data_IF_846487380486
#
_entry.id   IF_846487380486
#
_cell.length_a   1.000
_cell.length_b   1.000
_cell.length_c   1.000
_cell.angle_alpha   90.00
_cell.angle_beta   90.00
_cell.angle_gamma   90.00
#
_symmetry.space_group_name_H-M   'P 1'
#
loop_
_entity.id
_entity.type
_entity.pdbx_description
1 polymer ?
#
# COMPACT_ATOMS: atom_id res chain seq x y z
N UNK A 1 -14.80 14.91 -65.34
CA UNK A 1 -14.44 13.79 -64.38
C UNK A 1 -12.94 13.36 -63.98
N UNK A 2 -13.20 12.30 -65.30
CA UNK A 2 -11.93 11.71 -65.50
C UNK A 2 -10.38 12.81 -65.42
N UNK A 3 -10.28 13.95 -65.92
CA UNK A 3 -9.06 14.46 -66.03
C UNK A 3 -8.46 14.67 -64.39
N UNK A 4 -9.52 15.46 -63.64
CA UNK A 4 -9.18 14.84 -62.10
C UNK A 4 -8.80 13.84 -61.72
N UNK A 5 -9.23 12.96 -62.42
CA UNK A 5 -8.35 11.69 -61.53
C UNK A 5 -7.18 11.24 -62.05
N UNK A 6 -7.16 11.29 -63.42
CA UNK A 6 -5.78 11.94 -63.56
C UNK A 6 -4.58 12.32 -63.03
N UNK A 7 -4.77 13.99 -62.71
CA UNK A 7 -3.88 14.77 -61.88
C UNK A 7 -3.77 14.05 -60.18
N UNK A 8 -5.20 13.31 -60.00
CA UNK A 8 -4.73 12.84 -58.38
C UNK A 8 -3.90 11.95 -58.59
N UNK A 9 -3.91 10.93 -59.55
CA UNK A 9 -3.25 9.64 -59.43
C UNK A 9 -1.53 9.81 -60.21
N UNK A 10 -1.29 10.78 -60.81
CA UNK A 10 -0.28 11.59 -61.22
C UNK A 10 0.43 12.12 -60.11
N UNK A 11 -0.30 12.97 -59.22
CA UNK A 11 0.33 13.96 -57.89
C UNK A 11 1.16 12.41 -57.23
N UNK A 12 0.00 11.51 -56.97
CA UNK A 12 0.04 10.50 -55.89
C UNK A 12 1.35 9.60 -56.36
N UNK A 13 1.41 9.40 -57.69
CA UNK A 13 3.02 8.67 -58.03
C UNK A 13 4.26 9.52 -57.79
N UNK A 14 4.14 10.87 -58.12
CA UNK A 14 5.37 11.00 -57.50
C UNK A 14 5.51 11.34 -56.60
N UNK A 15 4.93 11.53 -55.37
CA UNK A 15 4.98 11.38 -53.94
C UNK A 15 5.79 10.32 -53.79
N UNK A 16 5.38 8.85 -54.10
CA UNK A 16 6.15 7.58 -54.22
C UNK A 16 7.44 7.76 -54.35
N UNK A 17 8.07 8.44 -55.09
CA UNK A 17 9.33 9.28 -55.77
C UNK A 17 10.32 9.55 -54.96
N UNK A 18 9.84 10.34 -53.85
CA UNK A 18 10.67 11.42 -53.09
C UNK A 18 10.79 10.25 -51.77
N UNK A 19 10.14 9.35 -51.57
CA UNK A 19 10.13 8.53 -49.92
C UNK A 19 11.39 7.65 -50.08
N UNK A 20 12.40 7.73 -50.91
CA UNK A 20 13.65 6.84 -51.13
C UNK A 20 14.50 7.75 -50.94
N UNK A 21 15.11 8.38 -50.15
CA UNK A 21 16.34 9.03 -49.23
C UNK A 21 17.30 7.91 -48.44
N UNK A 22 18.43 7.50 -49.42
CA UNK A 22 18.86 6.48 -48.78
C UNK A 22 20.06 7.19 -47.53
N UNK A 23 19.17 6.63 -46.91
CA UNK A 23 20.13 7.24 -45.21
C UNK A 23 21.74 6.53 -45.78
N UNK A 24 22.59 7.00 -46.29
CA UNK A 24 24.15 6.98 -45.77
C UNK A 24 24.76 6.32 -44.60
N UNK A 25 25.35 4.68 -44.25
CA UNK A 25 25.27 4.42 -43.51
C UNK A 25 26.41 4.98 -42.81
N UNK A 26 26.07 6.01 -42.48
CA UNK A 26 27.54 6.55 -41.35
C UNK A 26 27.42 5.79 -39.92
N UNK A 27 28.30 4.64 -40.17
CA UNK A 27 28.86 4.19 -38.92
C UNK A 27 29.05 5.15 -38.13
N UNK A 28 28.43 4.90 -37.08
CA UNK A 28 28.69 5.83 -35.87
C UNK A 28 29.89 5.30 -34.97
N UNK A 29 30.70 5.85 -34.45
CA UNK A 29 32.00 5.54 -33.38
C UNK A 29 31.11 5.09 -32.18
N UNK A 30 31.88 3.49 -32.13
CA UNK A 30 31.53 3.56 -30.59
C UNK A 30 31.70 4.64 -29.73
N UNK A 31 33.12 5.53 -29.89
CA UNK A 31 33.88 6.19 -28.83
C UNK A 31 32.74 7.60 -29.03
N UNK A 32 32.10 7.89 -29.87
CA UNK A 32 31.26 9.54 -29.66
C UNK A 32 30.27 9.00 -29.06
N UNK A 33 29.69 7.99 -28.70
CA UNK A 33 28.45 7.12 -27.59
C UNK A 33 28.71 7.14 -26.16
N UNK A 34 30.15 6.64 -25.93
CA UNK A 34 30.48 6.28 -24.46
C UNK A 34 30.95 7.65 -24.02
N UNK A 35 29.68 7.82 -22.98
CA UNK A 35 30.38 8.60 -21.56
C UNK A 35 31.87 9.10 -21.62
N UNK A 36 33.10 9.98 -21.81
CA UNK A 36 33.68 9.92 -21.35
C UNK A 36 33.71 10.42 -20.08
N UNK A 37 34.75 9.27 -19.20
CA UNK A 37 34.42 9.95 -17.99
C UNK A 37 35.68 11.11 -17.57
N UNK A 38 35.51 11.99 -17.54
CA UNK A 38 36.24 13.20 -16.89
C UNK A 38 36.62 12.72 -15.32
N UNK A 39 37.63 12.86 -15.29
CA UNK A 39 38.33 12.06 -13.84
C UNK A 39 37.47 13.11 -12.76
N UNK A 40 36.74 12.25 -12.08
CA UNK A 40 36.44 12.95 -10.85
C UNK A 40 37.38 13.89 -10.02
N UNK A 41 37.41 15.25 -10.21
CA UNK A 41 38.26 15.77 -9.11
C UNK A 41 37.55 15.45 -7.74
N UNK A 42 38.69 15.47 -6.79
CA UNK A 42 37.98 14.55 -5.80
C UNK A 42 36.87 15.37 -4.84
N UNK A 43 35.68 15.63 -5.61
CA UNK A 43 34.51 16.38 -4.51
C UNK A 43 34.98 15.57 -2.84
N UNK A 44 35.78 16.46 -2.14
CA UNK A 44 35.39 15.68 -0.62
C UNK A 44 34.05 15.48 -0.13
N UNK A 45 33.95 13.82 -0.11
CA UNK A 45 32.32 12.87 0.24
C UNK A 45 32.21 14.21 1.98
N UNK A 46 31.12 15.18 1.58
CA UNK A 46 30.12 15.28 2.83
C UNK A 46 29.51 14.49 3.09
N UNK A 47 29.83 14.14 4.46
CA UNK A 47 29.00 13.09 5.35
C UNK A 47 27.87 13.02 5.09
N UNK A 48 27.12 12.50 4.11
CA UNK A 48 25.42 12.43 3.98
C UNK A 48 25.46 11.56 5.44
N UNK A 49 24.78 12.13 5.95
CA UNK A 49 24.12 12.17 7.59
C UNK A 49 23.43 10.87 7.14
N UNK A 50 23.13 9.54 7.26
CA UNK A 50 22.62 9.01 7.10
C UNK A 50 21.13 8.92 8.38
N UNK A 51 20.31 9.71 7.94
CA UNK A 51 19.26 10.19 8.64
C UNK A 51 18.08 9.14 8.34
N UNK A 52 17.83 8.10 9.04
CA UNK A 52 17.31 6.90 9.09
C UNK A 52 15.23 7.48 8.90
N UNK A 53 15.18 7.15 7.97
CA UNK A 53 13.97 7.38 7.51
C UNK A 53 12.63 6.81 7.59
N UNK A 54 13.05 5.65 8.53
CA UNK A 54 12.05 5.32 9.13
C UNK A 54 11.39 5.45 10.61
N UNK A 55 12.45 6.11 11.39
CA UNK A 55 12.38 7.04 12.89
C UNK A 55 11.04 7.89 12.85
N UNK A 56 10.22 8.57 12.13
CA UNK A 56 9.31 9.08 12.03
C UNK A 56 8.02 8.17 12.47
N UNK A 57 8.18 6.97 12.10
CA UNK A 57 7.20 6.10 11.57
C UNK A 57 7.02 5.12 12.95
N UNK A 58 8.37 4.64 13.54
CA UNK A 58 8.22 4.12 14.35
C UNK A 58 8.17 4.83 16.04
N UNK A 59 8.31 6.42 15.93
CA UNK A 59 7.97 7.32 16.73
C UNK A 59 6.42 7.11 17.34
N UNK A 60 5.59 7.35 15.99
CA UNK A 60 3.96 6.83 15.54
C UNK A 60 3.06 5.22 16.50
N UNK A 61 4.53 4.50 16.27
CA UNK A 61 4.01 3.33 17.02
C UNK A 61 4.25 3.61 19.26
N UNK A 62 5.14 4.58 19.38
CA UNK A 62 5.30 4.65 20.67
C UNK A 62 5.04 6.08 21.48
N UNK A 63 4.15 6.74 20.76
CA UNK A 63 3.84 7.25 21.55
C UNK A 63 3.31 7.11 22.98
N UNK A 64 3.19 8.54 24.00
CA UNK A 64 3.03 7.90 25.54
C UNK A 64 1.58 7.74 25.65
N UNK A 65 0.93 7.70 24.57
CA UNK A 65 -0.96 7.58 24.37
C UNK A 65 -1.15 5.73 23.70
N UNK A 66 -0.21 5.22 23.20
CA UNK A 66 0.11 4.32 22.73
C UNK A 66 1.26 3.22 23.33
N UNK A 67 0.64 2.09 23.88
CA UNK A 67 1.38 1.14 24.40
C UNK A 67 1.73 -0.52 23.79
N UNK A 68 2.42 0.09 22.50
CA UNK A 68 2.86 -0.68 21.72
C UNK A 68 3.81 -1.55 21.95
N UNK A 69 4.86 -0.89 22.67
CA UNK A 69 6.90 -1.20 22.78
C UNK A 69 7.58 -1.81 21.22
N UNK A 70 7.47 -1.09 20.45
CA UNK A 70 8.01 -1.47 19.22
C UNK A 70 9.34 -1.51 19.18
N UNK A 71 10.09 -2.03 19.09
CA UNK A 71 11.25 -1.57 19.04
C UNK A 71 12.35 -1.36 17.62
N UNK A 72 11.45 -2.07 16.66
CA UNK A 72 11.95 -1.89 15.03
C UNK A 72 10.73 -2.20 14.30
N UNK A 73 11.07 -1.54 13.60
CA UNK A 73 9.94 -1.48 12.01
C UNK A 73 10.53 -1.96 10.81
N UNK A 74 10.68 -2.73 10.17
CA UNK A 74 11.00 -2.71 8.77
C UNK A 74 9.53 -2.82 7.32
N UNK A 75 9.99 -2.80 6.15
CA UNK A 75 9.04 -2.20 5.19
C UNK A 75 8.76 -3.85 4.46
N UNK A 76 8.14 -4.31 4.73
CA UNK A 76 7.47 -5.46 3.80
C UNK A 76 6.99 -5.19 2.12
N UNK A 77 7.65 -5.84 1.68
CA UNK A 77 7.30 -5.97 0.36
C UNK A 77 6.73 -6.73 -0.27
N UNK A 78 5.06 -6.59 0.22
CA UNK A 78 4.11 -7.49 -0.13
C UNK A 78 2.84 -7.17 -0.54
N UNK A 79 2.22 -7.15 -1.89
CA UNK A 79 0.88 -6.93 -2.20
C UNK A 79 -0.08 -7.47 -1.94
N UNK A 80 -0.92 -6.70 -1.15
CA UNK A 80 -2.15 -7.16 -0.27
C UNK A 80 -3.57 -7.27 -1.40
N UNK A 81 -4.66 -7.63 -1.69
CA UNK A 81 -5.55 -7.84 -2.76
C UNK A 81 -6.26 -6.57 -2.38
N UNK A 82 -6.10 -5.67 -1.52
CA UNK A 82 -6.74 -4.25 -1.08
C UNK A 82 -5.94 -3.44 -2.19
N UNK A 83 -4.72 -3.56 -2.55
CA UNK A 83 -3.76 -2.83 -3.69
C UNK A 83 -4.70 -2.21 -4.79
N UNK A 84 -5.20 -3.15 -5.02
CA UNK A 84 -6.31 -3.47 -6.25
C UNK A 84 -7.42 -2.41 -6.76
N UNK A 85 -8.01 -1.11 -5.53
CA UNK A 85 -9.02 -0.02 -5.13
C UNK A 85 -7.92 1.37 -4.98
N UNK A 86 -6.68 1.04 -5.42
CA UNK A 86 -5.80 2.04 -5.74
C UNK A 86 -6.08 2.80 -4.48
N UNK A 87 -5.88 2.53 -3.09
CA UNK A 87 -5.29 3.30 -1.91
C UNK A 87 -4.41 4.54 -2.11
N UNK A 88 -4.56 5.60 -1.74
CA UNK A 88 -3.67 6.76 -1.88
C UNK A 88 -2.54 6.62 -1.15
N UNK A 89 -2.87 6.06 -0.10
CA UNK A 89 -1.81 5.79 0.70
C UNK A 89 -1.53 3.95 1.41
N UNK A 90 -0.87 3.41 0.67
CA UNK A 90 -0.41 2.07 1.16
C UNK A 90 1.17 1.62 2.18
N UNK A 91 1.05 1.28 3.51
CA UNK A 91 2.17 0.80 3.95
C UNK A 91 2.31 -0.34 4.74
N UNK A 92 3.24 -0.90 4.47
CA UNK A 92 3.18 -2.34 5.05
C UNK A 92 4.78 -2.75 5.72
N UNK A 93 4.26 -2.93 7.13
CA UNK A 93 5.63 -2.50 7.86
C UNK A 93 5.08 -4.29 8.80
N UNK A 94 6.06 -4.94 8.73
CA UNK A 94 7.01 -5.57 9.78
C UNK A 94 7.31 -5.08 11.20
N UNK A 95 6.67 -5.40 12.64
CA UNK A 95 6.60 -4.91 13.35
C UNK A 95 7.68 -5.80 14.46
N UNK A 96 8.57 -5.32 15.08
CA UNK A 96 9.49 -6.57 16.54
C UNK A 96 9.04 -5.62 17.69
N UNK A 97 9.28 -6.43 18.91
CA UNK A 97 8.77 -5.54 20.33
C UNK A 97 10.01 -6.21 20.93
N UNK A 98 10.48 -5.67 22.45
CA UNK A 98 11.11 -6.44 23.21
C UNK A 98 10.86 -7.54 23.13
N UNK A 99 10.02 -8.21 22.92
CA UNK A 99 9.60 -10.05 23.10
C UNK A 99 10.02 -10.05 21.43
N UNK A 100 11.42 -10.87 21.08
CA UNK A 100 11.78 -11.13 20.27
C UNK A 100 10.74 -11.95 19.20
N UNK A 101 10.21 -13.11 19.81
CA UNK A 101 9.25 -13.85 19.65
C UNK A 101 7.86 -13.62 18.88
N UNK A 102 7.31 -12.13 19.12
CA UNK A 102 6.18 -11.65 18.96
C UNK A 102 6.30 -10.76 17.65
N UNK A 103 6.04 -11.35 16.49
CA UNK A 103 5.94 -10.80 15.55
C UNK A 103 4.78 -10.39 14.94
N UNK A 104 4.30 -8.76 14.64
CA UNK A 104 3.83 -8.05 14.27
C UNK A 104 3.67 -7.29 12.82
N UNK A 105 2.87 -7.89 12.03
CA UNK A 105 2.60 -7.28 10.88
C UNK A 105 1.51 -6.08 11.22
N UNK A 106 1.85 -5.03 10.14
CA UNK A 106 0.78 -3.57 10.05
C UNK A 106 0.80 -3.32 8.65
N UNK A 107 -0.41 -3.55 7.78
CA UNK A 107 -0.92 -2.89 6.81
C UNK A 107 -2.20 -2.00 7.10
N UNK A 108 -1.48 -0.64 6.07
CA UNK A 108 -2.54 0.23 6.38
C UNK A 108 -2.32 0.66 4.93
N UNK A 109 -4.02 0.98 4.55
CA UNK A 109 -4.44 1.90 3.48
C UNK A 109 -5.53 3.04 3.78
N UNK A 110 -5.02 4.08 3.06
CA UNK A 110 -5.84 5.43 3.22
C UNK A 110 -6.66 5.17 1.58
N UNK A 111 -8.18 5.73 1.57
CA UNK A 111 -9.02 5.83 0.58
C UNK A 111 -9.36 7.52 0.22
N UNK A 112 -9.87 7.52 -0.94
CA UNK A 112 -10.57 9.32 -0.70
C UNK A 112 -11.34 9.48 0.33
N UNK A 113 -12.14 8.41 0.34
CA UNK A 113 -13.81 8.51 0.86
C UNK A 113 -14.39 7.06 1.48
N UNK A 114 -15.71 7.16 1.82
CA UNK A 114 -15.99 5.64 2.19
C UNK A 114 -17.03 5.18 1.49
N UNK A 115 -17.09 5.81 0.00
CA UNK A 115 -17.36 4.29 -1.02
C UNK A 115 -16.08 3.43 -1.20
N UNK A 116 -15.06 4.47 -1.71
CA UNK A 116 -13.90 4.14 -2.30
C UNK A 116 -13.02 2.28 -0.37
N UNK A 117 -13.81 3.22 0.34
CA UNK A 117 -12.91 2.30 2.11
C UNK A 117 -14.30 0.72 2.00
N UNK A 118 -15.27 0.87 1.59
CA UNK A 118 -16.21 -0.05 1.75
C UNK A 118 -16.11 -0.88 0.89
N UNK A 119 -16.07 -0.40 -0.42
CA UNK A 119 -15.82 -1.46 -2.05
C UNK A 119 -14.39 -2.12 -1.36
N UNK A 120 -13.10 -1.68 -1.13
CA UNK A 120 -12.07 -2.54 -1.18
C UNK A 120 -12.07 -3.27 0.34
N UNK A 121 -12.68 -3.12 1.37
CA UNK A 121 -12.90 -3.98 2.58
C UNK A 121 -14.36 -4.76 2.13
N UNK A 122 -15.39 -4.57 1.44
CA UNK A 122 -16.32 -5.70 1.03
C UNK A 122 -16.03 -6.55 0.03
N UNK A 123 -15.21 -6.18 -0.89
CA UNK A 123 -14.70 -7.05 -1.89
C UNK A 123 -13.69 -8.25 -1.34
N UNK A 124 -12.87 -7.57 -0.35
CA UNK A 124 -11.83 -8.24 0.04
C UNK A 124 -12.82 -9.82 1.13
N UNK A 125 -13.29 -9.13 1.79
CA UNK A 125 -14.30 -10.06 2.59
C UNK A 125 -15.08 -11.31 1.91
N UNK A 126 -15.41 -11.14 0.69
CA UNK A 126 -16.11 -11.67 -0.18
C UNK A 126 -15.04 -12.69 -0.74
N UNK A 127 -13.67 -12.26 -0.90
CA UNK A 127 -12.81 -13.22 -1.47
C UNK A 127 -12.58 -14.03 -0.04
N UNK A 128 -12.26 -13.59 1.00
CA UNK A 128 -12.14 -14.67 2.41
C UNK A 128 -13.07 -15.49 2.40
N UNK A 129 -13.79 -15.34 1.74
CA UNK A 129 -15.43 -16.68 1.72
C UNK A 129 -15.70 -15.91 2.69
N UNK A 130 -16.18 -14.96 3.46
CA UNK A 130 -16.83 -14.09 4.35
C UNK A 130 -17.75 -13.33 4.00
N UNK A 131 -18.87 -13.13 3.03
CA UNK A 131 -19.52 -12.63 2.34
C UNK A 131 -20.96 -12.05 3.49
N UNK A 132 -20.83 -12.60 4.56
CA UNK A 132 -22.20 -12.35 5.66
C UNK A 132 -20.90 -11.72 6.61
N UNK A 133 -21.41 -10.54 6.93
CA UNK A 133 -21.06 -9.53 7.93
C UNK A 133 -22.16 -9.95 9.36
N UNK A 134 -21.17 -10.14 9.96
CA UNK A 134 -21.61 -10.72 11.67
C UNK A 134 -21.92 -12.24 11.80
N UNK A 135 -21.09 -12.65 10.75
CA UNK A 135 -21.11 -14.20 10.83
C UNK A 135 -19.34 -14.73 10.97
N UNK A 136 -19.71 -15.33 12.33
CA UNK A 136 -18.20 -15.93 13.25
C UNK A 136 -17.48 -16.87 12.25
N UNK A 137 -16.48 -16.73 11.52
CA UNK A 137 -15.81 -17.55 10.63
C UNK A 137 -14.41 -17.49 11.01
N UNK A 138 -13.03 -18.61 11.01
CA UNK A 138 -12.00 -18.33 10.81
C UNK A 138 -12.00 -17.65 9.72
N UNK A 139 -10.80 -16.82 9.26
CA UNK A 139 -9.95 -16.02 8.50
C UNK A 139 -8.88 -16.52 8.51
N UNK A 140 -7.74 -16.32 9.57
CA UNK A 140 -6.67 -16.49 9.81
C UNK A 140 -6.34 -17.79 10.86
N UNK A 141 -4.89 -18.38 10.86
CA UNK A 141 -4.21 -19.27 11.98
C UNK A 141 -3.71 -17.92 13.19
N UNK A 142 -2.99 -17.28 12.72
CA UNK A 142 -2.71 -15.87 13.49
C UNK A 142 -3.75 -15.11 14.49
N UNK A 143 -3.37 -14.44 15.20
CA UNK A 143 -4.51 -13.25 15.55
C UNK A 143 -4.72 -12.09 14.57
N UNK A 144 -5.91 -11.91 14.28
CA UNK A 144 -5.55 -10.49 13.15
C UNK A 144 -6.70 -9.78 13.80
N UNK A 145 -6.67 -8.58 13.56
CA UNK A 145 -7.31 -7.17 13.82
C UNK A 145 -7.80 -6.69 12.43
N UNK A 146 -8.64 -6.04 11.57
CA UNK A 146 -9.54 -5.49 10.94
C UNK A 146 -9.88 -3.77 11.28
N UNK A 147 -9.45 -2.58 11.06
CA UNK A 147 -9.81 -1.45 11.78
C UNK A 147 -10.48 -1.39 10.70
N UNK A 148 -11.69 -0.61 10.61
CA UNK A 148 -12.29 0.09 9.32
C UNK A 148 -13.04 1.46 9.36
N UNK A 149 -12.14 2.37 9.35
CA UNK A 149 -12.90 3.57 9.03
C UNK A 149 -13.39 3.90 8.27
N UNK A 150 -14.13 5.32 7.81
CA UNK A 150 -14.90 6.51 6.79
C UNK A 150 -13.42 6.03 5.76
N UNK A 151 -12.16 6.40 5.66
CA UNK A 151 -11.35 6.74 4.91
C UNK A 151 -10.19 6.05 4.90
N UNK A 152 -10.24 4.68 5.72
CA UNK A 152 -8.59 3.90 5.87
C UNK A 152 -9.11 2.52 6.54
N UNK A 153 -7.93 1.72 5.90
CA UNK A 153 -8.08 0.41 6.50
C UNK A 153 -7.08 -0.10 7.29
N UNK A 154 -6.76 -0.58 8.63
CA UNK A 154 -5.80 -1.00 9.55
C UNK A 154 -5.95 -2.57 9.40
N UNK A 155 -5.31 -3.37 8.86
CA UNK A 155 -4.92 -4.51 9.07
C UNK A 155 -3.76 -4.91 10.41
N UNK A 156 -3.95 -5.88 11.07
CA UNK A 156 -2.87 -5.99 12.16
C UNK A 156 -2.73 -7.73 12.15
N UNK A 157 -1.83 -7.96 12.23
CA UNK A 157 -1.89 -9.85 12.26
C UNK A 157 -0.85 -9.92 13.16
N UNK A 158 -0.91 -11.24 14.09
CA UNK A 158 0.35 -11.37 15.03
C UNK A 158 0.52 -13.02 15.50
N UNK A 159 1.86 -12.93 15.62
CA UNK A 159 2.06 -14.19 16.38
C UNK A 159 1.36 -14.87 17.86
N UNK A 160 1.23 -13.68 18.03
CA UNK A 160 1.19 -13.84 19.18
C UNK A 160 -0.97 -13.36 19.67
N UNK A 161 -1.75 -13.43 20.22
CA UNK A 161 -2.68 -12.59 20.78
C UNK A 161 -2.23 -10.97 21.70
N UNK A 162 -2.94 -10.15 21.02
CA UNK A 162 -2.58 -8.58 21.29
C UNK A 162 -3.58 -7.99 22.04
N UNK A 163 -3.61 -7.29 22.72
CA UNK A 163 -4.35 -5.83 23.42
C UNK A 163 -4.96 -5.34 22.18
N UNK A 164 -6.66 -5.12 21.65
CA UNK A 164 -6.88 -4.19 20.65
C UNK A 164 -7.44 -3.16 21.06
N UNK A 165 -7.05 -2.89 22.55
CA UNK A 165 -7.24 -1.38 22.79
C UNK A 165 -6.05 -0.52 22.62
N UNK A 166 -4.77 -1.42 22.61
CA UNK A 166 -3.79 -0.48 22.13
C UNK A 166 -3.81 -0.07 20.74
N UNK A 167 -4.09 -0.82 19.57
CA UNK A 167 -3.95 -0.70 18.71
C UNK A 167 -5.56 0.15 18.09
N UNK A 168 -6.18 0.11 19.06
CA UNK A 168 -7.36 1.48 18.73
C UNK A 168 -7.20 2.63 18.89
N UNK A 169 -5.95 2.69 19.99
CA UNK A 169 -5.32 4.40 20.42
C UNK A 169 -4.37 4.24 19.27
N UNK A 170 -3.75 3.64 18.55
CA UNK A 170 -3.01 3.99 17.92
C UNK A 170 -3.63 4.74 16.68
N UNK A 171 -4.39 3.82 15.94
CA UNK A 171 -5.09 4.42 14.97
C UNK A 171 -5.65 5.67 15.91
N UNK A 172 -6.48 5.83 16.68
CA UNK A 172 -7.36 6.99 17.09
C UNK A 172 -6.30 8.51 17.17
N UNK A 173 -4.90 8.13 17.67
CA UNK A 173 -3.92 9.17 17.81
C UNK A 173 -3.07 9.18 16.16
N UNK A 174 -3.25 8.56 15.31
CA UNK A 174 -2.01 8.71 14.02
C UNK A 174 -3.30 8.73 12.97
N UNK A 175 -4.27 8.44 12.81
CA UNK A 175 -5.07 8.50 11.42
C UNK A 175 -5.95 9.43 12.23
N UNK A 176 -6.55 10.44 10.55
CA UNK A 176 -7.27 11.27 10.37
C UNK A 176 -8.80 10.62 9.58
N UNK A 177 -9.42 10.29 10.41
CA UNK A 177 -10.78 9.49 10.41
C UNK A 177 -12.21 10.04 10.73
N UNK A 178 -13.15 10.03 10.00
CA UNK A 178 -14.30 11.07 11.17
C UNK A 178 -15.06 9.81 12.06
N UNK A 179 -15.51 8.47 11.37
CA UNK A 179 -15.37 7.72 12.54
C UNK A 179 -15.31 5.83 11.98
N UNK A 180 -15.30 5.44 13.00
CA UNK A 180 -14.76 3.76 12.76
C UNK A 180 -16.24 3.00 12.14
N UNK A 181 -15.96 2.32 10.99
CA UNK A 181 -17.39 1.55 10.46
C UNK A 181 -17.21 0.54 10.98
N UNK A 182 -16.26 -0.41 11.11
CA UNK A 182 -16.35 -2.01 11.59
C UNK A 182 -15.30 -1.65 12.12
N UNK A 183 -14.81 -2.97 13.49
CA UNK A 183 -13.94 -4.08 14.07
C UNK A 183 -14.01 -5.44 13.68
N UNK A 184 -13.15 -6.29 13.29
CA UNK A 184 -13.07 -7.45 13.45
C UNK A 184 -11.96 -7.96 14.00
N UNK A 185 -12.27 -8.63 14.97
CA UNK A 185 -11.02 -8.81 16.10
C UNK A 185 -11.33 -10.82 15.80
N UNK A 186 -9.89 -11.49 15.73
CA UNK A 186 -10.03 -13.01 15.62
C UNK A 186 -8.54 -13.31 16.67
N UNK A 187 -8.81 -13.87 17.76
CA UNK A 187 -7.73 -14.50 18.57
C UNK A 187 -7.02 -15.63 17.87
N UNK A 188 -6.17 -16.06 17.90
CA UNK A 188 -5.03 -16.77 17.80
C UNK A 188 -5.85 -18.43 17.56
N UNK A 189 -6.35 -19.18 16.46
CA UNK A 189 -6.71 -20.93 16.46
C UNK A 189 -8.40 -20.23 16.69
N UNK A 190 -9.06 -19.02 16.59
CA UNK A 190 -10.16 -18.97 17.18
C UNK A 190 -11.56 -17.98 15.95
N UNK A 191 -12.67 -17.84 15.66
CA UNK A 191 -13.48 -17.47 14.92
C UNK A 191 -13.56 -15.81 15.38
N UNK A 192 -13.59 -15.31 14.44
CA UNK A 192 -13.69 -13.97 14.14
C UNK A 192 -14.99 -13.46 14.57
N UNK A 193 -14.91 -12.35 15.47
CA UNK A 193 -15.97 -11.77 16.26
C UNK A 193 -16.03 -10.44 15.43
N UNK A 194 -17.11 -9.78 15.11
CA UNK A 194 -17.39 -8.09 14.86
C UNK A 194 -17.34 -7.19 16.39
N UNK A 195 -17.17 -6.12 15.84
CA UNK A 195 -17.15 -5.39 17.65
C UNK A 195 -17.32 -3.93 16.90
N UNK A 196 -18.35 -2.86 17.62
CA UNK A 196 -18.12 -1.45 17.78
C UNK A 196 -17.30 -1.08 18.59
N UNK A 197 -17.02 0.35 18.64
CA UNK A 197 -15.73 1.08 19.65
C UNK A 197 -16.74 2.63 20.11
N UNK A 198 -17.37 2.72 21.04
CA UNK A 198 -17.96 3.64 21.08
C UNK A 198 -17.79 3.79 22.78
N UNK A 199 -17.54 5.09 23.13
CA UNK A 199 -16.98 5.99 24.76
C UNK A 199 -15.67 5.17 24.98
N UNK A 200 -14.82 4.90 24.14
CA UNK A 200 -13.61 3.91 24.40
C UNK A 200 -13.79 2.55 25.21
N UNK A 201 -15.05 2.24 24.90
CA UNK A 201 -14.91 0.47 24.96
C UNK A 201 -15.61 -0.04 23.85
N UNK A 202 -14.97 -0.99 24.09
CA UNK A 202 -15.01 -2.24 22.78
C UNK A 202 -16.14 -3.32 22.68
N UNK A 203 -17.27 -3.44 22.25
CA UNK A 203 -18.42 -4.11 22.52
C UNK A 203 -18.66 -5.23 21.20
N UNK A 204 -18.89 -6.27 21.51
CA UNK A 204 -18.91 -7.34 20.89
C UNK A 204 -20.34 -7.67 20.02
N UNK A 205 -20.45 -7.30 18.53
CA UNK A 205 -21.58 -7.41 18.15
C UNK A 205 -22.34 -8.65 17.86
N UNK A 206 -22.98 -9.09 18.71
CA UNK A 206 -23.73 -10.49 18.84
C UNK A 206 -24.81 -10.45 18.11
N UNK A 207 -25.13 -11.53 16.45
CA UNK A 207 -25.97 -11.84 15.88
C UNK A 207 -27.13 -11.92 17.18
N UNK A 208 -28.26 -11.00 16.99
CA UNK A 208 -29.86 -11.76 17.60
C UNK A 208 -30.88 -13.11 16.47
#
# INVERSE_FOLDING_TARGET
MKLRIYTFTLVLLSALLIACETDSNKVKDLNDIRPKSEGKKNKKSETTINKDTLQPYLEAYNQDSVALEIVNLSNLESKHFINRFQPLVSTNYSLTTKDSTLEITHTYWSFKDSLYTNNAFFNWLDIEKNSKIYNPKALEKLFFMAIICDNSIDFISASKNLDPLNWLRFVKFNRKYKSISYILIQKRKSKMQWFTFTANKLTEIKKK
#
